data_IF_426899780510
#
_entry.id   IF_426899780510
#
_cell.length_a   1.000
_cell.length_b   1.000
_cell.length_c   1.000
_cell.angle_alpha   90.00
_cell.angle_beta   90.00
_cell.angle_gamma   90.00
#
_symmetry.space_group_name_H-M   'P 1'
#
loop_
_entity.id
_entity.type
_entity.pdbx_description
1 polymer ?
#
# COMPACT_ATOMS: atom_id res chain seq x y z
N UNK A 1 5.30 7.61 1.87
CA UNK A 1 3.39 7.99 2.43
C UNK A 1 3.43 9.50 2.57
N UNK A 2 4.17 10.29 3.47
CA UNK A 2 3.27 11.41 3.58
C UNK A 2 3.42 12.41 2.44
N UNK A 3 4.42 12.51 1.56
CA UNK A 3 4.67 13.15 0.38
C UNK A 3 3.77 12.67 -0.46
N UNK A 4 3.49 11.66 -0.52
CA UNK A 4 2.55 10.94 -1.76
C UNK A 4 1.22 11.49 -0.86
N UNK A 5 0.36 11.65 -0.03
CA UNK A 5 -0.58 11.54 0.24
C UNK A 5 -0.42 13.40 -0.07
N UNK A 6 0.04 14.35 0.38
CA UNK A 6 0.18 15.70 -0.23
C UNK A 6 -0.10 15.27 -1.72
N UNK A 7 1.04 15.37 -2.68
CA UNK A 7 0.80 15.19 -3.71
C UNK A 7 -0.27 14.34 -4.89
N UNK A 8 -0.83 13.26 -4.32
CA UNK A 8 -2.12 13.12 -4.55
C UNK A 8 -3.54 13.72 -3.97
N UNK A 9 -3.18 14.09 -2.49
CA UNK A 9 -4.34 14.86 -2.55
C UNK A 9 -4.91 16.07 -2.91
N UNK A 10 -3.54 16.74 -3.52
CA UNK A 10 -3.92 18.04 -3.81
C UNK A 10 -4.26 17.69 -5.72
N UNK A 11 -3.63 16.97 -6.01
CA UNK A 11 -4.13 16.74 -7.62
C UNK A 11 -5.38 16.20 -7.56
N UNK A 12 -5.68 15.07 -6.64
CA UNK A 12 -8.00 14.68 -6.15
C UNK A 12 -8.57 16.03 -5.41
N UNK A 13 -7.98 17.44 -5.31
CA UNK A 13 -8.57 18.54 -5.09
C UNK A 13 -8.71 18.94 -3.43
N UNK A 14 -8.31 17.91 -2.72
CA UNK A 14 -8.81 17.68 -1.51
C UNK A 14 -8.45 19.16 -0.86
N UNK A 15 -9.04 19.17 0.64
CA UNK A 15 -8.82 20.57 1.13
C UNK A 15 -7.85 20.43 1.80
N UNK A 16 -6.86 21.72 2.85
CA UNK A 16 -6.19 22.19 3.42
C UNK A 16 -6.44 21.33 4.86
N UNK A 17 -7.75 21.21 5.20
CA UNK A 17 -8.29 20.44 6.46
C UNK A 17 -8.09 18.75 6.25
N UNK A 18 -8.70 18.87 4.67
CA UNK A 18 -8.25 17.11 4.57
C UNK A 18 -6.68 16.48 4.77
N UNK A 19 -6.25 17.33 3.68
CA UNK A 19 -4.01 17.29 3.96
C UNK A 19 -4.10 16.82 4.83
N UNK A 20 -4.09 17.93 5.55
CA UNK A 20 -3.99 18.16 7.58
C UNK A 20 -4.49 16.15 7.97
N UNK A 21 -5.29 15.71 7.83
CA UNK A 21 -5.76 14.65 8.49
C UNK A 21 -5.15 13.69 7.61
N UNK A 22 -5.06 13.53 6.73
CA UNK A 22 -4.10 12.50 5.52
C UNK A 22 -2.55 12.88 5.77
N UNK A 23 -1.85 13.32 6.44
CA UNK A 23 -0.67 13.42 6.54
C UNK A 23 -0.47 12.90 8.05
N UNK A 24 -1.64 13.01 8.89
CA UNK A 24 -1.62 12.85 10.41
C UNK A 24 -1.99 11.14 9.99
N UNK A 25 -2.88 10.75 9.21
CA UNK A 25 -3.09 9.33 8.95
C UNK A 25 -1.92 8.77 8.36
N UNK A 26 -1.12 9.02 7.64
CA UNK A 26 0.27 8.90 6.66
C UNK A 26 1.77 9.11 7.90
N UNK A 27 1.35 9.59 8.76
CA UNK A 27 2.12 9.44 9.86
C UNK A 27 2.71 8.37 10.93
N UNK A 28 1.40 7.87 10.87
CA UNK A 28 0.25 6.60 12.23
C UNK A 28 0.66 5.64 11.81
N UNK A 29 -0.06 5.59 10.32
CA UNK A 29 -0.12 4.16 10.06
C UNK A 29 0.46 2.21 10.20
N UNK A 30 1.75 2.61 9.95
CA UNK A 30 2.44 1.80 10.04
C UNK A 30 2.87 2.04 11.72
N UNK A 31 2.70 2.63 12.77
CA UNK A 31 3.67 2.90 13.96
C UNK A 31 2.77 1.77 14.96
N UNK A 32 1.77 1.10 14.44
CA UNK A 32 1.82 0.25 15.65
C UNK A 32 2.42 -1.24 15.21
N UNK A 33 3.17 -1.07 14.19
CA UNK A 33 4.08 -1.98 13.88
C UNK A 33 5.29 -2.26 15.60
N UNK A 34 5.64 -1.62 15.84
CA UNK A 34 5.87 -1.61 17.29
C UNK A 34 4.78 -2.41 18.44
N UNK A 35 4.18 -2.68 17.88
CA UNK A 35 2.94 -3.67 18.90
C UNK A 35 2.97 -5.25 18.44
N UNK A 36 1.89 -4.83 17.51
CA UNK A 36 1.71 -5.96 16.31
C UNK A 36 1.74 -6.15 14.60
N UNK A 37 2.88 -6.72 14.19
CA UNK A 37 2.72 -7.27 12.68
C UNK A 37 1.74 -6.96 12.22
N UNK A 38 1.04 -7.84 12.32
CA UNK A 38 0.00 -8.19 11.90
C UNK A 38 -1.67 -7.54 11.93
N UNK A 39 -1.43 -6.78 12.96
CA UNK A 39 -2.76 -5.44 13.28
C UNK A 39 -2.11 -4.69 13.70
N UNK A 40 -1.20 -4.34 12.95
CA UNK A 40 -0.25 -2.59 13.16
C UNK A 40 -1.07 -1.55 12.40
N UNK A 41 -1.81 -1.47 12.09
CA UNK A 41 -3.21 -0.74 11.52
C UNK A 41 -4.20 -0.14 12.66
N UNK A 42 -4.86 -1.27 13.28
CA UNK A 42 -5.32 -1.30 14.25
C UNK A 42 -4.62 -0.76 15.72
N UNK A 43 -3.50 -0.88 15.77
CA UNK A 43 -2.23 -0.73 16.75
C UNK A 43 -1.99 1.27 16.45
N UNK A 44 -1.75 1.04 15.09
CA UNK A 44 -1.40 2.56 14.82
C UNK A 44 -2.52 3.69 14.83
N UNK A 45 -3.93 3.18 14.88
CA UNK A 45 -5.52 4.28 15.10
C UNK A 45 -5.29 3.96 17.07
N UNK A 46 -4.50 3.09 17.68
CA UNK A 46 -4.56 3.53 19.08
C UNK A 46 -3.61 4.30 19.80
N UNK A 47 -2.35 4.44 18.65
CA UNK A 47 -0.90 5.10 19.28
C UNK A 47 -1.45 6.22 18.59
N UNK A 48 -2.64 6.77 17.12
CA UNK A 48 -2.80 7.96 17.31
C UNK A 48 -3.81 8.72 17.81
N UNK A 49 -4.98 7.78 18.01
CA UNK A 49 -5.61 8.54 19.36
C UNK A 49 -5.16 9.24 20.18
N UNK A 50 -4.19 8.06 21.33
CA UNK A 50 -3.76 8.65 22.14
C UNK A 50 -2.82 9.59 22.15
N UNK A 51 -1.72 9.60 21.28
CA UNK A 51 -1.49 10.93 20.83
C UNK A 51 -1.77 12.35 20.52
N UNK A 52 -3.09 12.21 19.61
CA UNK A 52 -3.51 13.00 19.12
C UNK A 52 -4.75 14.15 20.26
N UNK A 53 -5.04 13.20 21.20
CA UNK A 53 -6.21 13.48 22.18
C UNK A 53 -5.35 14.60 23.26
N UNK A 54 -3.50 14.92 23.21
CA UNK A 54 -3.16 16.02 24.00
C UNK A 54 -3.03 17.31 23.33
N UNK A 55 -3.50 17.19 22.48
CA UNK A 55 -3.43 18.52 21.80
C UNK A 55 -5.08 19.22 21.61
N UNK A 56 -5.60 20.45 22.04
CA UNK A 56 -6.11 21.08 21.92
C UNK A 56 -7.14 21.33 20.70
N UNK A 57 -6.29 21.47 19.50
CA UNK A 57 -6.86 21.59 18.25
C UNK A 57 -7.79 20.56 17.27
N UNK A 58 -7.51 19.15 18.25
CA UNK A 58 -8.08 18.17 17.11
C UNK A 58 -9.37 17.70 17.96
N UNK A 59 -10.43 17.63 17.08
CA UNK A 59 -11.77 17.22 17.81
C UNK A 59 -11.86 15.61 18.01
N UNK A 60 -12.65 15.06 18.35
CA UNK A 60 -12.65 13.90 18.37
C UNK A 60 -13.39 13.28 16.80
N UNK A 61 -13.93 14.41 16.33
CA UNK A 61 -14.33 13.54 14.64
C UNK A 61 -13.38 13.47 13.82
N UNK A 62 -12.34 14.50 14.07
CA UNK A 62 -11.17 14.92 13.17
C UNK A 62 -10.11 13.41 14.05
N UNK A 63 -10.12 12.87 14.63
CA UNK A 63 -9.14 11.65 15.16
C UNK A 63 -10.08 10.63 14.63
N UNK A 64 -11.36 10.35 14.92
CA UNK A 64 -11.85 9.17 14.18
C UNK A 64 -11.59 8.95 12.86
N UNK A 65 -11.97 10.02 12.59
CA UNK A 65 -11.32 10.32 10.72
C UNK A 65 -9.93 10.43 10.15
N UNK A 66 -9.27 10.54 11.24
CA UNK A 66 -7.47 10.03 11.03
C UNK A 66 -7.19 8.44 11.00
N UNK A 67 -8.19 7.84 12.46
CA UNK A 67 -8.04 6.32 12.12
C UNK A 67 -9.23 5.14 11.43
N UNK A 68 -10.03 5.86 10.47
CA UNK A 68 -10.58 5.52 9.67
C UNK A 68 -9.67 5.42 8.84
N UNK A 69 -8.82 6.37 7.94
CA UNK A 69 -7.95 6.60 6.94
C UNK A 69 -6.58 5.53 7.54
N UNK A 70 -6.17 5.56 8.30
CA UNK A 70 -5.35 4.56 8.82
C UNK A 70 -5.54 3.10 8.44
N UNK A 71 -6.77 2.60 8.76
CA UNK A 71 -7.61 1.36 8.49
C UNK A 71 -7.82 1.26 7.25
N UNK A 72 -8.00 1.93 6.82
CA UNK A 72 -8.02 1.77 5.06
C UNK A 72 -7.06 1.60 4.20
N UNK A 73 -5.59 1.57 4.96
CA UNK A 73 -4.56 0.97 4.23
C UNK A 73 -4.23 -0.59 4.76
N UNK A 74 -5.10 -1.22 5.29
CA UNK A 74 -5.99 -2.66 5.80
C UNK A 74 -5.77 -3.26 4.36
N UNK A 75 -5.39 -4.73 4.43
CA UNK A 75 -5.27 -5.87 3.14
C UNK A 75 -6.47 -6.59 3.19
N UNK A 76 -7.26 -6.63 2.19
CA UNK A 76 -6.91 -5.72 0.23
C UNK A 76 -8.02 -4.28 0.65
N UNK A 77 -7.90 -3.56 0.27
CA UNK A 77 -7.93 -2.39 0.18
C UNK A 77 -9.20 -2.13 -0.41
N UNK A 78 -10.12 -1.62 0.22
CA UNK A 78 -11.15 -1.42 -0.17
C UNK A 78 -11.93 0.52 0.40
N UNK A 79 -11.17 1.26 0.02
CA UNK A 79 -11.70 2.59 -0.31
C UNK A 79 -12.76 3.13 -0.57
N UNK A 80 -13.44 3.56 0.64
CA UNK A 80 -15.17 3.82 0.36
C UNK A 80 -15.68 5.67 -0.46
N UNK A 81 -14.18 6.44 0.11
CA UNK A 81 -14.55 7.94 -0.33
C UNK A 81 -13.11 7.87 -1.37
N UNK A 82 -12.64 9.56 -1.22
CA UNK A 82 -11.38 9.93 -2.19
C UNK A 82 -10.51 9.84 -1.18
N UNK A 83 -10.66 10.27 -0.09
CA UNK A 83 -9.31 10.32 1.42
C UNK A 83 -9.05 9.19 1.54
N UNK A 84 -9.74 7.95 1.83
CA UNK A 84 -9.30 6.53 1.67
C UNK A 84 -8.75 6.49 0.51
N UNK A 85 -9.07 6.54 -0.83
CA UNK A 85 -8.27 6.41 -1.92
C UNK A 85 -6.88 6.88 -2.03
N UNK A 86 -6.45 8.02 -1.68
CA UNK A 86 -5.43 9.01 -1.71
C UNK A 86 -4.54 7.97 -0.39
N UNK A 87 -5.10 7.62 0.39
CA UNK A 87 -4.27 6.36 1.77
C UNK A 87 -3.86 5.61 1.16
N UNK A 88 -4.55 4.72 0.60
CA UNK A 88 -4.59 3.35 -0.54
C UNK A 88 -3.37 3.44 -1.11
N UNK A 89 -3.76 4.50 -2.25
CA UNK A 89 -2.54 4.67 -3.35
C UNK A 89 -1.24 5.49 -3.14
N UNK A 90 -1.05 6.10 -1.88
CA UNK A 90 -0.16 6.89 -1.15
C UNK A 90 0.70 5.48 -0.47
N UNK A 91 -0.27 4.49 -0.01
CA UNK A 91 0.81 3.43 0.99
C UNK A 91 1.21 2.51 -0.06
N UNK A 92 0.71 2.41 -1.63
CA UNK A 92 1.31 1.35 -2.34
C UNK A 92 1.85 2.04 -3.71
N UNK A 93 2.08 3.78 -3.14
CA UNK A 93 2.71 4.17 -4.70
C UNK A 93 4.07 3.66 -4.93
N UNK A 94 4.75 2.70 -3.98
CA UNK A 94 6.12 2.43 -4.41
C UNK A 94 6.14 1.52 -5.89
N UNK A 95 4.72 0.87 -5.49
CA UNK A 95 4.48 -0.64 -6.98
C UNK A 95 4.89 0.36 -8.53
N UNK A 96 4.55 1.75 -8.49
CA UNK A 96 4.79 2.01 -9.61
C UNK A 96 6.10 3.69 -9.89
N UNK A 97 6.91 3.49 -8.56
CA UNK A 97 7.90 4.00 -8.62
C UNK A 97 9.05 3.86 -9.60
N UNK A 98 10.36 4.58 -9.85
CA UNK A 98 11.63 4.14 -10.24
C UNK A 98 12.38 3.39 -9.12
N UNK A 99 12.31 3.56 -7.76
CA UNK A 99 12.79 2.91 -6.99
C UNK A 99 12.23 1.41 -6.24
N UNK A 100 10.89 1.28 -6.87
CA UNK A 100 10.42 -0.11 -7.01
C UNK A 100 11.24 -1.57 -5.89
N UNK A 101 12.45 -1.70 -7.09
CA UNK A 101 13.52 -2.62 -6.81
C UNK A 101 14.01 -2.43 -5.83
N UNK A 102 14.74 -1.32 -5.27
CA UNK A 102 15.26 -1.56 -3.65
C UNK A 102 14.08 -1.57 -2.87
N UNK A 103 13.10 -0.53 -2.72
CA UNK A 103 11.97 -1.15 -1.47
C UNK A 103 11.70 -2.46 -1.73
N UNK A 104 11.19 -2.94 -2.75
CA UNK A 104 11.07 -4.64 -2.72
C UNK A 104 11.78 -5.36 -2.39
N UNK A 105 13.26 -5.13 -2.69
CA UNK A 105 14.32 -6.02 -1.49
C UNK A 105 13.63 -5.84 -0.02
N UNK A 106 14.27 -4.31 0.37
CA UNK A 106 14.58 -4.17 1.61
C UNK A 106 13.17 -5.22 2.27
N UNK A 107 11.87 -4.84 1.75
CA UNK A 107 11.02 -5.82 2.39
C UNK A 107 10.56 -7.21 2.60
N UNK A 108 11.71 -7.60 1.35
CA UNK A 108 11.72 -9.19 0.96
C UNK A 108 12.94 -9.63 2.26
N UNK A 109 13.90 -8.60 2.26
CA UNK A 109 14.48 -8.70 3.40
C UNK A 109 14.15 -9.11 4.93
N UNK A 110 12.98 -7.80 4.99
CA UNK A 110 12.29 -8.31 6.35
C UNK A 110 11.66 -9.03 6.84
N UNK A 111 10.89 -9.55 5.62
CA UNK A 111 9.88 -10.60 5.46
C UNK A 111 10.42 -12.09 6.02
N UNK A 112 11.67 -11.93 5.36
CA UNK A 112 12.77 -13.04 5.22
C UNK A 112 13.48 -13.51 7.00
N UNK A 113 13.77 -12.38 7.33
CA UNK A 113 14.03 -11.91 9.43
C UNK A 113 13.05 -12.46 9.71
N UNK A 114 11.63 -12.43 9.29
CA UNK A 114 10.64 -12.58 10.17
C UNK A 114 10.44 -13.85 10.35
N UNK A 115 10.96 -14.65 9.09
CA UNK A 115 10.36 -16.24 8.50
C UNK A 115 9.08 -16.39 8.00
N UNK A 116 8.76 -15.36 7.48
CA UNK A 116 7.60 -15.33 6.83
C UNK A 116 7.55 -15.66 4.87
N UNK A 117 8.93 -15.80 4.58
CA UNK A 117 9.00 -15.63 3.20
C UNK A 117 10.15 -16.41 3.44
N UNK A 118 10.60 -17.54 2.33
CA UNK A 118 11.35 -18.67 2.46
C UNK A 118 12.62 -17.91 1.39
N UNK A 119 12.47 -17.92 0.58
CA UNK A 119 13.74 -17.46 -0.71
C UNK A 119 12.99 -16.25 -1.70
N UNK A 120 13.81 -15.90 -2.46
CA UNK A 120 13.55 -14.50 -3.42
C UNK A 120 12.64 -14.94 -4.41
N UNK A 121 12.51 -16.55 -4.99
CA UNK A 121 11.76 -16.99 -6.03
C UNK A 121 10.33 -16.61 -5.96
N UNK A 122 10.10 -17.55 -4.60
CA UNK A 122 8.65 -17.61 -3.89
C UNK A 122 8.34 -15.86 -3.73
N UNK A 123 9.15 -14.84 -2.98
CA UNK A 123 8.96 -13.65 -2.58
C UNK A 123 8.27 -13.27 -4.02
N UNK A 124 9.15 -13.11 -5.61
CA UNK A 124 8.98 -12.95 -6.66
C UNK A 124 7.57 -13.01 -6.94
N UNK A 125 7.35 -14.41 -7.09
CA UNK A 125 5.61 -15.21 -7.34
C UNK A 125 4.41 -14.33 -6.44
N UNK A 126 4.68 -14.08 -5.15
CA UNK A 126 4.11 -13.40 -4.15
C UNK A 126 3.80 -11.68 -4.76
N UNK A 127 5.22 -11.56 -4.95
CA UNK A 127 4.54 -9.73 -5.37
C UNK A 127 4.50 -9.80 -6.86
N UNK A 128 4.39 -10.88 -8.25
CA UNK A 128 4.00 -11.24 -9.51
C UNK A 128 2.38 -10.76 -9.29
N UNK A 129 1.98 -11.80 -8.25
CA UNK A 129 0.35 -12.01 -8.03
C UNK A 129 -0.26 -10.67 -7.12
N UNK A 130 0.52 -9.63 -6.05
CA UNK A 130 0.04 -9.09 -6.11
C UNK A 130 -0.17 -7.99 -6.54
N UNK A 131 0.99 -7.79 -7.30
CA UNK A 131 0.82 -6.36 -8.34
C UNK A 131 -0.22 -6.87 -9.21
N UNK A 132 -0.11 -8.04 -10.03
CA UNK A 132 -1.35 -8.34 -10.87
C UNK A 132 -2.49 -8.32 -10.31
N UNK A 133 -3.00 -8.68 -9.36
CA UNK A 133 -4.45 -7.94 -8.41
C UNK A 133 -4.35 -6.42 -7.82
N UNK A 134 -3.71 -5.44 -7.90
CA UNK A 134 -3.62 -4.35 -7.53
C UNK A 134 -3.86 -3.48 -8.39
N UNK A 135 -4.61 -2.69 -8.38
CA UNK A 135 -5.38 -1.35 -9.41
C UNK A 135 -5.12 -0.05 -8.41
N UNK A 136 -4.65 0.58 -8.33
CA UNK A 136 -4.94 2.63 -8.35
C UNK A 136 -6.17 3.01 -8.05
N UNK A 137 -6.48 3.27 -6.91
CA UNK A 137 -7.92 3.90 -7.08
C UNK A 137 -8.30 5.34 -7.89
N UNK A 138 -7.33 6.57 -7.34
CA UNK A 138 -7.60 7.70 -7.86
C UNK A 138 -7.17 8.08 -9.25
N UNK A 139 -7.75 8.81 -10.23
CA UNK A 139 -7.17 9.39 -11.19
C UNK A 139 -5.66 9.59 -11.32
N UNK A 140 -5.65 10.41 -10.37
CA UNK A 140 -3.68 10.85 -10.29
C UNK A 140 -2.78 9.80 -10.17
N UNK A 141 -3.11 8.52 -9.58
CA UNK A 141 -2.31 7.26 -9.32
C UNK A 141 -2.41 6.50 -10.27
N UNK A 142 -3.13 6.49 -10.87
CA UNK A 142 -3.34 5.51 -12.43
C UNK A 142 -1.99 6.39 -13.30
N UNK A 143 -2.68 7.60 -13.88
CA UNK A 143 -1.71 8.35 -14.28
C UNK A 143 -0.44 8.42 -14.32
N UNK A 144 -0.02 8.62 -13.13
CA UNK A 144 1.53 8.72 -12.42
C UNK A 144 2.07 6.87 -12.59
N UNK A 145 1.63 6.16 -12.50
CA UNK A 145 1.83 4.92 -11.68
C UNK A 145 1.82 3.66 -12.30
N UNK A 146 0.51 3.58 -12.91
CA UNK A 146 -0.20 2.49 -14.05
C UNK A 146 1.07 2.11 -15.10
N UNK A 147 1.99 3.24 -15.44
CA UNK A 147 2.74 2.82 -16.82
C UNK A 147 4.25 2.13 -16.27
N UNK A 148 4.55 2.54 -14.91
CA UNK A 148 5.94 1.89 -14.29
C UNK A 148 5.46 0.59 -13.66
N UNK A 149 4.29 0.79 -13.25
CA UNK A 149 3.44 -0.97 -12.20
C UNK A 149 3.89 -2.06 -13.17
N UNK A 150 3.35 -1.55 -14.51
CA UNK A 150 3.13 -2.56 -15.98
C UNK A 150 4.80 -3.32 -16.19
N UNK A 151 5.67 -1.90 -16.33
CA UNK A 151 7.13 -2.51 -16.36
C UNK A 151 7.93 -3.15 -15.42
N UNK A 152 7.11 -2.98 -14.19
CA UNK A 152 7.82 -3.83 -13.25
C UNK A 152 7.25 -5.49 -13.08
N UNK A 153 5.87 -5.32 -13.37
CA UNK A 153 4.81 -6.99 -13.63
C UNK A 153 6.31 -7.68 -14.87
N UNK A 154 6.57 -6.97 -15.99
CA UNK A 154 7.32 -7.55 -17.35
C UNK A 154 8.51 -8.16 -16.45
N UNK A 155 9.42 -7.18 -15.65
CA UNK A 155 10.58 -7.41 -14.99
C UNK A 155 10.18 -8.89 -14.46
N UNK A 156 9.51 -8.82 -13.79
CA UNK A 156 9.03 -9.68 -12.46
C UNK A 156 8.95 -11.22 -13.58
N UNK A 157 8.19 -11.05 -14.36
CA UNK A 157 7.75 -12.40 -15.36
C UNK A 157 8.98 -12.42 -15.69
N UNK A 158 10.02 -11.64 -16.71
CA UNK A 158 11.49 -11.73 -16.81
C UNK A 158 12.18 -12.68 -16.15
N UNK A 159 11.96 -12.27 -14.65
CA UNK A 159 12.86 -13.12 -13.43
C UNK A 159 12.24 -14.23 -13.25
N UNK A 160 11.16 -14.77 -13.96
CA UNK A 160 10.50 -16.55 -13.56
C UNK A 160 10.26 -17.01 -14.32
N UNK A 161 10.70 -16.57 -15.57
CA UNK A 161 11.04 -17.21 -16.93
C UNK A 161 10.60 -18.92 -17.08
N UNK A 162 12.38 -19.12 -15.96
CA UNK A 162 12.93 -20.19 -15.91
C UNK A 162 12.06 -21.01 -14.13
N UNK A 163 11.23 -20.21 -13.99
CA UNK A 163 10.87 -21.08 -12.36
C UNK A 163 9.60 -21.94 -12.59
N UNK A 164 9.55 -22.97 -12.49
CA UNK A 164 8.71 -24.07 -13.02
C UNK A 164 7.42 -24.17 -12.57
N UNK A 165 7.41 -23.44 -11.02
CA UNK A 165 6.18 -23.62 -10.00
C UNK A 165 5.23 -22.25 -10.78
N UNK A 166 6.18 -21.11 -11.05
CA UNK A 166 5.16 -19.73 -11.77
C UNK A 166 5.06 -19.90 -12.97
N UNK A 167 5.43 -20.88 -14.00
CA UNK A 167 4.88 -21.41 -15.38
C UNK A 167 4.09 -22.30 -15.18
N UNK A 168 3.51 -22.97 -14.09
CA UNK A 168 2.47 -23.93 -14.00
C UNK A 168 1.69 -23.40 -13.45
N UNK A 169 1.82 -21.90 -12.47
CA UNK A 169 0.37 -21.05 -12.10
C UNK A 169 -0.02 -20.71 -13.25
N UNK A 170 0.95 -20.00 -14.06
CA UNK A 170 0.37 -18.65 -15.11
C UNK A 170 -0.31 -19.98 -16.16
N UNK A 171 -0.22 -21.58 -16.10
CA UNK A 171 -0.88 -22.07 -17.25
C UNK A 171 -1.76 -22.15 -16.56
N UNK A 172 -2.94 -22.29 -15.24
CA UNK A 172 -4.03 -22.72 -14.77
C UNK A 172 -4.40 -21.73 -14.86
N UNK A 173 -3.95 -19.69 -14.70
CA UNK A 173 -4.95 -19.08 -14.71
C UNK A 173 -5.24 -18.51 -16.21
N UNK A 174 -4.78 -19.44 -17.67
CA UNK A 174 -5.13 -18.59 -18.77
C UNK A 174 -6.51 -19.63 -19.04
N UNK A 175 -7.14 -20.52 -18.16
CA UNK A 175 -8.08 -21.23 -18.10
C UNK A 175 -9.56 -20.76 -18.03
N UNK A 176 -9.74 -19.44 -17.70
CA UNK A 176 -11.12 -18.78 -17.42
C UNK A 176 -10.91 -17.36 -18.01
N UNK A 177 -10.81 -17.64 -19.12
CA UNK A 177 -12.17 -16.32 -20.02
C UNK A 177 -13.38 -16.78 -20.14
N UNK A 178 -14.53 -16.41 -19.15
CA UNK A 178 -15.95 -16.52 -19.22
C UNK A 178 -16.52 -15.43 -20.31
N UNK A 179 -16.81 -15.83 -21.23
CA UNK A 179 -17.77 -14.84 -22.41
C UNK A 179 -18.44 -13.60 -22.00
#
# INVERSE_FOLDING_TARGET
>A
MVTEVELIGWAEGVNDEEILMLKLAALFHDSGHIVSYQNHEFYGTQIARDMLSHYSNYTPHNIETICRLIMATKMPPNPQDTLEAVMCDSDLDYLGRTDFIPVSNALYQELKERSMIDNFNNWNRLQFKFITKHQYFTPTARQLREVNKKSQLERLKKLLDHDPDFLSDLSHQSVEIPE
#
